data_IF_283670275912
#
_entry.id   IF_283670275912
#
_cell.length_a   1.000
_cell.length_b   1.000
_cell.length_c   1.000
_cell.angle_alpha   90.00
_cell.angle_beta   90.00
_cell.angle_gamma   90.00
#
_symmetry.space_group_name_H-M   'P 1'
#
loop_
_entity.id
_entity.type
_entity.pdbx_description
1 polymer ?
#
# COMPACT_ATOMS: atom_id res chain seq x y z
N UNK A 1 -13.32 9.37 -7.92
CA UNK A 1 -12.57 8.77 -8.73
C UNK A 1 -12.68 9.90 -9.93
N UNK A 2 -11.78 10.26 -10.29
CA UNK A 2 -11.77 11.45 -11.42
C UNK A 2 -10.86 11.02 -12.72
N UNK A 3 -11.44 11.29 -13.79
CA UNK A 3 -10.66 10.99 -14.95
C UNK A 3 -10.81 12.11 -15.99
N UNK A 4 -9.14 12.33 -16.42
CA UNK A 4 -9.34 14.01 -16.82
C UNK A 4 -8.96 13.31 -18.63
N UNK A 5 -9.21 13.86 -19.59
CA UNK A 5 -8.55 13.65 -20.86
C UNK A 5 -7.52 14.77 -21.44
N UNK A 6 -6.02 13.61 -21.57
CA UNK A 6 -5.28 14.43 -21.54
C UNK A 6 -4.69 14.05 -22.79
N UNK A 7 -5.42 13.61 -24.14
CA UNK A 7 -4.61 13.97 -25.45
C UNK A 7 -4.94 15.02 -25.67
N UNK A 8 -3.36 15.56 -26.34
CA UNK A 8 -3.43 16.61 -27.18
C UNK A 8 -4.39 17.48 -28.05
N UNK A 9 -4.87 16.53 -29.06
CA UNK A 9 -6.05 16.11 -29.55
C UNK A 9 -7.53 16.55 -29.53
N UNK A 10 -7.61 16.15 -28.41
CA UNK A 10 -8.72 15.64 -27.92
C UNK A 10 -9.29 17.16 -27.41
N UNK A 11 -11.13 17.75 -28.04
CA UNK A 11 -12.05 19.32 -28.02
C UNK A 11 -11.71 19.70 -26.11
N UNK A 12 -11.45 17.96 -25.30
CA UNK A 12 -11.79 18.00 -24.24
C UNK A 12 -10.65 17.85 -23.09
N UNK A 13 -8.89 18.39 -24.09
CA UNK A 13 -8.05 18.47 -23.60
C UNK A 13 -7.93 19.30 -22.17
N UNK A 14 -7.54 18.50 -21.26
CA UNK A 14 -7.05 19.18 -19.40
C UNK A 14 -8.53 19.55 -19.06
N UNK A 15 -9.53 18.86 -19.46
CA UNK A 15 -10.84 18.42 -18.90
C UNK A 15 -11.49 17.31 -17.86
N UNK A 16 -12.53 17.08 -17.17
CA UNK A 16 -12.70 16.56 -16.87
C UNK A 16 -13.65 15.44 -17.42
N UNK A 17 -13.62 14.27 -17.44
CA UNK A 17 -14.35 13.16 -18.88
C UNK A 17 -15.14 12.94 -17.43
N UNK A 18 -15.02 12.41 -16.92
CA UNK A 18 -15.92 11.74 -15.45
C UNK A 18 -15.81 12.14 -13.99
N UNK A 19 -16.43 12.70 -13.01
CA UNK A 19 -15.50 12.39 -11.86
C UNK A 19 -17.30 11.26 -10.93
N UNK A 20 -17.01 10.50 -9.95
CA UNK A 20 -17.57 9.80 -9.65
C UNK A 20 -16.78 9.87 -8.23
N UNK A 21 -17.91 9.86 -7.10
CA UNK A 21 -17.63 9.73 -6.03
C UNK A 21 -17.90 8.34 -5.46
N UNK A 22 -16.59 8.06 -4.45
CA UNK A 22 -16.01 6.58 -4.33
C UNK A 22 -18.16 6.66 -2.84
N UNK A 23 -18.34 5.21 -2.84
CA UNK A 23 -19.46 4.81 -2.33
C UNK A 23 -18.72 3.73 -1.45
N UNK A 24 -20.18 3.43 -0.29
CA UNK A 24 -19.33 2.45 0.98
C UNK A 24 -19.48 2.90 2.51
N UNK A 25 -19.15 1.97 3.42
CA UNK A 25 -19.08 2.69 4.59
C UNK A 25 -17.67 3.46 4.45
N UNK A 26 -16.66 3.45 4.52
CA UNK A 26 -15.59 4.34 4.13
C UNK A 26 -15.36 5.43 3.15
N UNK A 27 -16.73 5.81 2.78
CA UNK A 27 -16.33 6.58 1.72
C UNK A 27 -16.09 8.30 2.12
N UNK A 28 -16.75 8.34 3.52
CA UNK A 28 -16.76 10.07 3.40
C UNK A 28 -15.38 10.37 4.54
N UNK A 29 -14.66 11.61 5.09
CA UNK A 29 -14.09 12.14 5.63
C UNK A 29 -12.55 10.99 5.64
N UNK A 30 -12.15 10.00 4.43
CA UNK A 30 -11.42 9.25 4.36
C UNK A 30 -10.23 10.18 3.08
N UNK A 31 -9.22 9.14 3.26
CA UNK A 31 -8.26 9.35 2.44
C UNK A 31 -7.68 8.34 1.68
N UNK A 32 -8.81 8.52 0.11
CA UNK A 32 -7.48 7.70 -0.80
C UNK A 32 -6.47 7.74 -0.99
N UNK A 33 -5.54 7.27 -0.85
CA UNK A 33 -3.83 7.44 -0.78
C UNK A 33 -3.21 7.39 -2.12
N UNK A 34 -2.87 5.82 -2.11
CA UNK A 34 -2.43 5.10 -3.09
C UNK A 34 -2.85 4.19 -3.55
N UNK A 35 -2.88 4.22 -5.03
CA UNK A 35 -3.26 2.85 -6.20
C UNK A 35 -2.74 2.90 -7.40
N UNK A 36 -3.23 1.88 -7.75
CA UNK A 36 -2.53 1.36 -9.30
C UNK A 36 -3.82 0.41 -10.20
N UNK A 37 -3.05 0.77 -11.47
CA UNK A 37 -3.98 -0.56 -12.28
C UNK A 37 -3.61 -1.85 -12.06
N UNK A 38 -4.06 -2.72 -12.56
CA UNK A 38 -3.62 -4.12 -12.90
C UNK A 38 -2.79 -3.52 -13.91
N UNK A 39 -2.04 -4.88 -14.55
CA UNK A 39 -1.28 -5.37 -15.92
C UNK A 39 -2.18 -4.99 -17.00
N UNK A 40 -3.62 -5.51 -17.11
CA UNK A 40 -4.44 -5.57 -18.00
C UNK A 40 -5.09 -4.12 -17.95
N UNK A 41 -4.76 -3.63 -17.02
CA UNK A 41 -5.33 -1.66 -16.89
C UNK A 41 -7.11 -1.80 -17.33
N UNK A 42 -7.83 -3.13 -16.83
CA UNK A 42 -9.12 -2.97 -16.75
C UNK A 42 -9.46 -3.00 -15.75
N UNK A 43 -8.73 -2.72 -14.04
CA UNK A 43 -9.08 -2.73 -13.04
C UNK A 43 -8.26 -1.74 -12.40
N UNK A 44 -8.75 -1.23 -11.56
CA UNK A 44 -8.10 0.05 -10.64
C UNK A 44 -8.35 -0.21 -9.06
N UNK A 45 -7.22 0.00 -8.22
CA UNK A 45 -7.76 -0.24 -6.53
C UNK A 45 -6.72 1.06 -6.21
N UNK A 46 -7.50 1.19 -4.95
CA UNK A 46 -6.94 2.67 -4.28
C UNK A 46 -7.59 1.99 -2.69
N UNK A 47 -6.42 2.31 -2.02
CA UNK A 47 -6.32 2.38 -0.36
C UNK A 47 -6.59 3.31 0.14
N UNK A 48 -8.09 3.47 1.43
CA UNK A 48 -8.35 4.17 2.66
C UNK A 48 -7.73 4.38 3.86
N UNK A 49 -6.47 5.49 3.48
CA UNK A 49 -5.80 5.57 4.67
C UNK A 49 -6.34 5.80 5.70
N UNK A 50 -7.21 6.43 5.64
CA UNK A 50 -7.88 6.70 7.28
C UNK A 50 -9.45 5.94 7.14
N UNK A 51 -9.18 4.96 6.85
CA UNK A 51 -10.69 4.11 6.78
C UNK A 51 -10.67 3.37 8.13
N UNK A 52 -9.54 3.08 9.29
CA UNK A 52 -9.84 2.64 10.50
C UNK A 52 -10.02 3.74 11.21
N UNK A 53 -10.10 4.94 11.23
CA UNK A 53 -11.45 5.99 11.67
C UNK A 53 -12.61 6.19 11.71
N UNK A 54 -13.09 4.96 11.02
CA UNK A 54 -14.60 5.20 10.70
C UNK A 54 -15.28 4.13 12.07
N UNK A 55 -16.45 4.95 12.64
CA UNK A 55 -16.61 4.20 14.07
C UNK A 55 -17.90 3.49 13.27
N UNK A 56 -18.22 3.26 12.34
CA UNK A 56 -19.07 2.02 11.54
C UNK A 56 -19.35 0.77 12.18
N UNK A 57 -17.66 0.05 12.56
CA UNK A 57 -17.59 -1.41 12.22
C UNK A 57 -17.51 -2.23 11.06
N UNK A 58 -17.48 -1.77 10.13
CA UNK A 58 -17.84 -2.16 8.53
C UNK A 58 -16.48 -1.25 7.59
N UNK A 59 -15.71 -0.96 7.92
CA UNK A 59 -14.50 -0.55 7.22
C UNK A 59 -13.89 -1.12 6.30
N UNK A 60 -14.04 -0.29 5.23
CA UNK A 60 -13.10 -0.69 3.75
C UNK A 60 -12.16 0.03 3.57
N UNK A 61 -11.39 -1.02 3.79
CA UNK A 61 -9.73 -0.58 3.44
C UNK A 61 -9.67 -0.15 1.76
N UNK A 62 -9.86 -1.34 1.09
CA UNK A 62 -9.69 -1.51 -0.46
C UNK A 62 -10.97 -0.61 -0.75
N UNK A 63 -10.80 0.06 -1.97
CA UNK A 63 -12.24 0.78 -2.87
C UNK A 63 -11.45 -0.01 -4.15
N UNK A 64 -12.38 -0.60 -5.43
CA UNK A 64 -12.12 -1.31 -6.23
C UNK A 64 -12.83 -0.64 -7.33
N UNK A 65 -12.59 -0.45 -8.34
CA UNK A 65 -12.84 -0.40 -9.76
C UNK A 65 -12.94 -1.16 -11.08
N UNK A 66 -13.56 -1.12 -11.37
CA UNK A 66 -13.62 -2.02 -12.94
C UNK A 66 -13.23 -0.32 -13.93
N UNK A 67 -12.96 -0.60 -15.02
CA UNK A 67 -12.16 0.50 -15.88
C UNK A 67 -11.91 0.02 -17.51
N UNK A 68 -12.85 -0.94 -17.74
CA UNK A 68 -13.43 -1.40 -19.15
C UNK A 68 -13.29 -0.28 -20.34
N UNK A 69 -14.11 0.92 -19.53
CA UNK A 69 -14.31 1.83 -20.23
C UNK A 69 -13.92 3.01 -19.35
N UNK A 70 -12.81 3.42 -19.87
CA UNK A 70 -12.10 4.55 -18.82
C UNK A 70 -12.69 5.79 -18.81
N UNK A 71 -13.65 6.18 -19.66
CA UNK A 71 -14.57 7.14 -19.61
C UNK A 71 -15.82 7.55 -18.70
N UNK A 72 -15.75 5.77 -18.32
CA UNK A 72 -17.18 5.60 -17.30
C UNK A 72 -16.68 4.13 -16.21
N UNK A 73 -15.98 4.54 -15.52
CA UNK A 73 -15.31 3.71 -14.48
C UNK A 73 -16.81 3.19 -13.76
N UNK A 74 -16.54 2.01 -12.98
CA UNK A 74 -17.31 1.33 -12.05
C UNK A 74 -17.02 0.81 -11.20
N UNK A 75 -17.48 0.93 -9.93
CA UNK A 75 -16.95 0.87 -8.46
C UNK A 75 -17.77 -0.37 -8.05
N UNK A 76 -16.51 -1.56 -7.56
CA UNK A 76 -16.81 -2.52 -7.08
C UNK A 76 -16.91 -2.48 -5.81
N UNK A 77 -18.22 -2.82 -5.71
CA UNK A 77 -18.47 -2.63 -3.61
C UNK A 77 -17.90 -4.13 -3.10
N UNK A 78 -16.83 -3.96 -2.43
CA UNK A 78 -16.04 -4.98 -1.47
C UNK A 78 -16.91 -5.57 -0.61
N UNK A 79 -17.80 -4.87 -0.17
CA UNK A 79 -18.82 -5.07 1.39
C UNK A 79 -19.48 -6.35 1.38
N UNK A 80 -19.52 -6.99 -0.06
CA UNK A 80 -20.31 -8.51 -0.19
C UNK A 80 -19.05 -9.59 -0.36
N UNK A 81 -17.97 -8.91 -0.95
CA UNK A 81 -16.84 -9.43 -1.48
C UNK A 81 -15.85 -10.19 -0.51
N UNK A 82 -14.90 -11.50 0.08
CA UNK A 82 -14.16 -11.61 1.07
C UNK A 82 -13.18 -11.04 0.42
N UNK A 83 -12.88 -9.92 -0.16
CA UNK A 83 -11.61 -8.73 -0.07
C UNK A 83 -11.64 -7.82 0.40
N UNK A 84 -12.05 -7.61 1.83
CA UNK A 84 -11.60 -6.38 2.41
C UNK A 84 -10.28 -7.16 3.80
N UNK A 85 -9.35 -6.98 4.22
CA UNK A 85 -8.53 -7.36 5.27
C UNK A 85 -9.18 -7.42 6.82
N UNK A 86 -9.01 -8.61 7.12
CA UNK A 86 -9.54 -8.56 8.69
C UNK A 86 -8.86 -8.37 10.10
N UNK A 87 -7.28 -8.52 9.46
CA UNK A 87 -5.94 -8.20 10.45
C UNK A 87 -5.89 -7.04 10.28
N UNK A 88 -5.24 -6.28 8.87
CA UNK A 88 -4.34 -5.52 8.72
C UNK A 88 -5.40 -4.00 8.72
N UNK A 89 -5.11 -2.95 8.27
CA UNK A 89 -5.74 -2.11 7.76
C UNK A 89 -4.55 -0.50 7.56
N UNK A 90 -5.27 0.51 6.85
CA UNK A 90 -3.75 1.49 6.96
C UNK A 90 -3.06 1.30 5.48
N UNK A 91 -3.70 0.61 4.08
CA UNK A 91 -3.41 0.59 3.15
C UNK A 91 -2.53 1.82 2.75
N UNK A 92 -1.43 1.33 1.94
CA UNK A 92 -0.46 2.18 1.67
C UNK A 92 -0.33 2.10 0.16
N UNK A 93 1.13 1.64 -0.15
CA UNK A 93 1.70 1.28 -1.95
C UNK A 93 0.99 -0.14 -2.32
N UNK A 94 0.53 0.66 -3.66
CA UNK A 94 -0.35 -0.69 -3.94
C UNK A 94 0.98 -1.17 -5.27
N UNK A 95 1.47 -2.66 -5.88
CA UNK A 95 2.31 -3.41 -6.65
C UNK A 95 1.46 -4.12 -7.49
N UNK A 96 1.23 -4.06 -8.71
CA UNK A 96 0.38 -4.76 -9.32
C UNK A 96 1.75 -5.90 -10.12
N UNK A 97 0.87 -6.84 -9.84
CA UNK A 97 1.43 -8.19 -10.36
C UNK A 97 1.44 -9.18 -12.01
N UNK A 98 2.17 -9.52 -12.53
CA UNK A 98 2.11 -10.38 -13.67
C UNK A 98 0.88 -11.62 -14.19
N UNK A 99 0.38 -11.67 -12.75
CA UNK A 99 -0.56 -12.81 -12.51
C UNK A 99 -1.94 -12.19 -12.54
N UNK A 100 -2.31 -10.59 -12.52
CA UNK A 100 -3.45 -9.47 -12.84
C UNK A 100 -3.34 -9.35 -11.07
N UNK A 101 -3.43 -9.63 -10.27
CA UNK A 101 -3.26 -9.48 -8.79
C UNK A 101 -2.56 -8.26 -8.40
N UNK A 102 -2.14 -8.47 -7.26
CA UNK A 102 -1.86 -6.98 -6.60
C UNK A 102 -0.85 -7.42 -5.08
N UNK A 103 0.25 -7.00 -5.00
CA UNK A 103 0.62 -6.81 -3.29
C UNK A 103 -0.16 -5.62 -2.69
N UNK A 104 -0.34 -5.03 -2.11
CA UNK A 104 -0.74 -4.13 -1.21
C UNK A 104 0.30 -3.54 0.36
N UNK A 105 0.96 -2.79 0.72
CA UNK A 105 1.72 -2.37 2.01
C UNK A 105 0.93 -2.49 2.86
N UNK A 106 0.61 -2.92 4.10
CA UNK A 106 -0.53 -2.61 5.20
C UNK A 106 -0.13 -1.94 6.13
N UNK A 107 0.16 -1.04 6.42
CA UNK A 107 0.83 0.48 7.52
C UNK A 107 0.58 -0.51 9.03
N UNK A 108 -0.39 -0.91 9.38
CA UNK A 108 -0.72 -1.66 10.60
C UNK A 108 -1.79 -2.18 10.56
N UNK A 109 -2.54 -2.75 12.29
CA UNK A 109 -3.76 -3.44 11.98
C UNK A 109 -4.68 -3.07 11.80
N UNK A 110 -5.68 -3.05 12.05
CA UNK A 110 -7.53 -2.56 11.93
C UNK A 110 -6.96 -1.46 13.08
N UNK A 111 -6.60 -0.97 13.88
CA UNK A 111 -6.14 -0.07 14.83
C UNK A 111 -5.16 0.82 14.55
N UNK A 112 -4.26 0.79 13.39
CA UNK A 112 -2.96 1.34 13.22
C UNK A 112 -2.14 0.93 14.21
N UNK A 113 -1.79 -0.08 14.40
CA UNK A 113 -0.49 -0.39 15.65
C UNK A 113 0.23 -1.26 14.53
N UNK A 114 1.33 -1.61 15.37
CA UNK A 114 2.22 -2.57 14.99
C UNK A 114 1.33 -3.93 15.34
N UNK A 115 1.38 -5.33 14.23
CA UNK A 115 2.15 -5.50 13.47
C UNK A 115 0.89 -4.95 12.10
N UNK A 116 1.52 -4.94 10.75
CA UNK A 116 0.64 -4.55 10.07
C UNK A 116 1.09 -5.62 9.09
N UNK A 117 1.43 -5.33 7.48
CA UNK A 117 1.16 -6.56 6.78
C UNK A 117 1.58 -6.68 5.32
N UNK A 118 1.69 -7.00 4.18
CA UNK A 118 1.36 -7.42 3.25
C UNK A 118 0.09 -7.69 2.64
N UNK A 119 -0.87 -7.65 2.06
CA UNK A 119 -1.96 -7.70 1.22
C UNK A 119 -1.86 -8.00 0.11
N UNK A 120 -2.07 -9.59 -0.40
CA UNK A 120 -2.41 -10.37 -2.00
C UNK A 120 -3.62 -10.05 -2.15
N UNK A 121 -4.16 -9.55 -3.49
CA UNK A 121 -4.85 -9.37 -3.98
C UNK A 121 -5.15 -10.35 -4.85
N UNK A 122 -5.91 -11.53 -5.56
CA UNK A 122 -6.23 -12.13 -6.55
C UNK A 122 -6.66 -11.44 -7.69
N UNK A 123 -6.22 -11.90 -9.07
CA UNK A 123 -7.21 -11.56 -9.65
C UNK A 123 -8.75 -12.26 -9.59
N UNK A 124 -8.74 -12.67 -8.71
CA UNK A 124 -10.53 -13.51 -8.51
C UNK A 124 -11.10 -12.24 -7.36
N UNK A 125 -10.04 -11.80 -6.74
CA UNK A 125 -10.41 -10.73 -6.14
C UNK A 125 -10.85 -11.39 -4.34
N UNK A 126 -10.00 -12.47 -4.65
CA UNK A 126 -9.74 -13.68 -2.99
C UNK A 126 -8.63 -12.51 -2.48
N UNK A 127 -8.32 -12.01 -0.98
CA UNK A 127 -7.54 -11.71 -0.19
C UNK A 127 -7.03 -12.58 0.53
N UNK A 128 -5.72 -12.30 0.95
CA UNK A 128 -4.59 -12.83 2.22
C UNK A 128 -3.94 -11.99 2.62
N UNK A 129 -3.69 -12.15 3.99
CA UNK A 129 -2.74 -10.89 4.57
C UNK A 129 -1.81 -11.73 5.12
N UNK A 130 -0.32 -11.43 4.99
CA UNK A 130 0.94 -12.22 5.36
C UNK A 130 1.60 -10.58 6.35
N UNK A 131 2.47 -11.49 7.28
CA UNK A 131 2.16 -12.86 7.04
C UNK A 131 1.44 -13.37 8.09
N UNK A 132 0.86 -15.00 7.78
CA UNK A 132 -0.23 -15.18 8.56
C UNK A 132 0.01 -15.24 10.38
N UNK A 133 -1.11 -15.05 10.74
CA UNK A 133 -1.14 -14.93 12.12
C UNK A 133 -0.50 -15.42 12.76
N UNK A 134 0.10 -16.86 13.09
CA UNK A 134 1.29 -17.88 13.59
C UNK A 134 2.57 -17.77 13.53
N UNK A 135 3.25 -16.41 12.10
CA UNK A 135 4.21 -16.02 12.07
C UNK A 135 4.42 -15.00 11.76
N UNK A 136 3.25 -13.45 12.89
CA UNK A 136 3.72 -12.27 12.90
C UNK A 136 5.10 -11.91 13.22
N UNK A 137 5.87 -10.86 12.56
CA UNK A 137 7.03 -10.50 13.66
C UNK A 137 6.59 -10.03 14.85
N UNK A 138 7.54 -10.44 15.98
CA UNK A 138 7.81 -10.27 17.14
C UNK A 138 8.43 -8.29 17.77
N UNK A 139 8.78 -7.59 16.46
CA UNK A 139 9.44 -6.53 16.89
C UNK A 139 7.69 -5.94 16.54
N UNK A 140 8.30 -4.58 17.59
CA UNK A 140 6.93 -3.38 17.53
C UNK A 140 6.88 -2.33 16.45
N UNK A 141 7.89 -2.73 15.35
CA UNK A 141 7.70 -1.96 14.44
C UNK A 141 8.25 -2.66 12.66
N UNK A 142 6.55 -3.55 13.25
CA UNK A 142 6.39 -3.90 11.29
C UNK A 142 5.60 -3.56 11.18
N UNK A 143 5.21 -2.16 10.12
CA UNK A 143 4.62 -0.93 9.82
C UNK A 143 4.90 -0.78 7.95
N UNK A 144 4.95 -2.14 7.23
CA UNK A 144 4.95 -1.79 5.51
C UNK A 144 4.39 -0.62 4.84
N UNK A 145 5.36 0.54 4.53
CA UNK A 145 4.94 1.60 3.85
C UNK A 145 5.24 1.36 2.52
N UNK A 146 6.96 1.28 1.79
CA UNK A 146 7.20 1.19 0.89
C UNK A 146 7.32 -0.66 0.46
N UNK A 147 7.00 -0.80 -1.11
CA UNK A 147 7.34 -2.30 -1.42
C UNK A 147 7.59 -2.60 -2.48
N UNK A 148 8.15 -3.14 -2.71
CA UNK A 148 8.68 -4.08 -4.38
C UNK A 148 8.93 -5.37 -4.56
N UNK A 149 9.03 -5.76 -5.66
CA UNK A 149 8.69 -7.15 -5.84
C UNK A 149 9.42 -7.64 -7.14
N UNK A 150 10.43 -8.24 -7.37
CA UNK A 150 11.34 -9.34 -8.61
C UNK A 150 10.37 -10.50 -8.36
N UNK A 151 9.47 -10.71 -9.20
CA UNK A 151 8.63 -11.95 -9.47
C UNK A 151 9.55 -13.00 -10.11
N UNK A 152 10.76 -12.52 -10.71
CA UNK A 152 11.61 -13.51 -11.52
C UNK A 152 12.74 -13.95 -10.97
N UNK A 153 13.03 -13.31 -9.73
CA UNK A 153 13.93 -13.57 -8.37
C UNK A 153 13.16 -14.16 -7.25
N UNK A 154 12.00 -14.32 -7.64
CA UNK A 154 10.98 -14.61 -6.14
C UNK A 154 11.22 -13.64 -5.06
N UNK A 155 11.49 -12.53 -4.88
CA UNK A 155 11.69 -11.25 -4.10
C UNK A 155 10.84 -10.36 -3.60
N UNK A 156 10.72 -10.46 -2.45
CA UNK A 156 9.69 -9.08 -2.06
C UNK A 156 10.23 -8.19 -0.98
N UNK A 157 9.90 -7.03 -1.06
CA UNK A 157 10.98 -6.31 0.03
C UNK A 157 9.95 -5.44 0.40
N UNK A 158 10.03 -5.09 1.85
CA UNK A 158 8.77 -4.20 2.13
C UNK A 158 9.85 -2.93 3.37
N UNK A 159 9.88 -1.62 3.39
CA UNK A 159 10.44 -0.74 3.94
C UNK A 159 9.09 -0.21 4.93
N UNK A 160 9.47 -0.29 6.66
CA UNK A 160 8.48 0.18 7.48
C UNK A 160 9.19 1.59 7.62
N UNK A 161 7.70 1.99 8.03
CA UNK A 161 8.06 3.63 8.13
C UNK A 161 7.62 4.44 9.62
N UNK A 162 6.51 3.98 9.96
CA UNK A 162 5.72 4.55 11.17
C UNK A 162 4.83 4.00 11.65
N UNK A 163 4.02 3.81 12.96
CA UNK A 163 3.28 3.19 13.55
C UNK A 163 1.82 4.15 13.27
N UNK A 164 1.12 3.89 12.43
CA UNK A 164 0.01 4.64 12.32
C UNK A 164 -1.22 5.73 13.27
N UNK A 165 -1.23 4.85 14.52
CA UNK A 165 -1.67 4.93 15.53
C UNK A 165 -1.18 6.48 16.17
N UNK A 166 0.47 6.51 15.88
CA UNK A 166 1.47 7.44 16.80
C UNK A 166 1.06 8.86 16.43
N UNK A 167 1.08 9.03 15.17
CA UNK A 167 0.46 10.09 14.82
C UNK A 167 -0.61 10.46 14.36
N UNK A 168 -1.83 9.99 14.06
CA UNK A 168 -2.91 10.15 14.02
C UNK A 168 -3.65 10.53 15.73
N UNK A 169 -2.83 10.34 16.76
CA UNK A 169 -3.65 10.60 17.93
C UNK A 169 -2.84 11.77 18.13
N UNK A 170 -1.61 12.72 17.65
CA UNK A 170 -1.08 13.96 17.90
C UNK A 170 -0.08 13.68 19.10
N UNK A 171 0.37 12.30 19.15
CA UNK A 171 1.47 12.00 20.04
C UNK A 171 2.78 12.04 19.51
N UNK A 172 3.68 11.79 19.95
CA UNK A 172 5.49 11.62 19.24
C UNK A 172 4.92 10.43 18.54
N UNK A 173 5.91 10.67 16.61
CA UNK A 173 5.72 9.54 15.85
C UNK A 173 6.80 8.61 16.57
N UNK A 174 6.26 7.39 16.58
CA UNK A 174 7.20 6.11 16.58
C UNK A 174 7.23 5.84 14.87
N UNK A 175 8.20 5.78 14.72
CA UNK A 175 8.92 5.93 13.37
C UNK A 175 9.64 4.05 13.39
N UNK A 176 9.97 3.43 12.58
CA UNK A 176 10.68 2.12 12.33
C UNK A 176 11.60 2.32 11.04
N UNK A 177 12.64 1.02 11.28
CA UNK A 177 14.23 1.78 10.60
C UNK A 177 14.12 0.52 9.79
N UNK A 178 13.39 -0.48 9.52
CA UNK A 178 13.43 -1.55 8.88
C UNK A 178 13.16 -1.97 7.54
N UNK A 179 14.09 -2.82 7.19
CA UNK A 179 13.70 -3.84 5.08
C UNK A 179 14.01 -4.84 5.80
N UNK A 180 12.98 -5.43 4.96
CA UNK A 180 12.27 -6.79 5.20
C UNK A 180 12.53 -7.56 3.53
N UNK A 181 13.08 -8.68 3.52
CA UNK A 181 13.26 -9.14 2.42
C UNK A 181 12.81 -10.76 2.74
N UNK A 182 11.41 -10.80 1.87
CA UNK A 182 10.72 -11.77 1.71
C UNK A 182 11.10 -13.14 0.78
N UNK A 183 10.66 -14.43 1.24
CA UNK A 183 10.86 -15.19 -0.34
C UNK A 183 9.09 -15.26 -0.92
N UNK A 184 9.08 -14.88 -2.00
CA UNK A 184 7.87 -14.73 -2.67
C UNK A 184 6.83 -15.78 -2.69
N UNK A 185 7.26 -16.92 -3.05
CA UNK A 185 6.57 -18.29 -3.09
C UNK A 185 6.17 -18.89 -1.69
N UNK A 186 7.50 -18.74 -0.68
CA UNK A 186 6.43 -19.20 0.74
C UNK A 186 5.81 -17.81 1.22
N UNK A 187 5.92 -16.58 1.22
CA UNK A 187 5.69 -15.44 1.75
C UNK A 187 6.05 -15.33 2.74
N UNK A 188 6.67 -15.52 3.18
CA UNK A 188 8.02 -15.07 4.61
C UNK A 188 9.08 -14.51 4.70
N UNK A 189 8.92 -13.64 5.97
CA UNK A 189 10.16 -12.84 5.79
C UNK A 189 11.59 -13.97 6.40
N UNK A 190 12.60 -13.56 5.39
CA UNK A 190 14.16 -14.23 5.68
C UNK A 190 15.09 -13.53 5.96
N UNK A 191 14.54 -12.16 6.06
CA UNK A 191 15.50 -11.10 6.86
C UNK A 191 14.84 -9.83 7.00
N UNK A 192 15.46 -8.87 8.48
CA UNK A 192 15.06 -7.92 8.52
C UNK A 192 17.06 -7.38 8.69
N UNK A 193 16.69 -6.19 7.98
CA UNK A 193 17.56 -5.14 8.18
C UNK A 193 17.07 -3.76 9.16
N UNK A 194 18.02 -3.59 9.88
CA UNK A 194 17.68 -2.22 10.13
C UNK A 194 19.10 -1.34 10.09
N UNK A 195 18.07 -0.18 9.38
CA UNK A 195 19.11 0.92 8.83
C UNK A 195 18.95 2.11 10.24
N UNK A 196 20.01 1.76 10.78
CA UNK A 196 20.08 2.61 12.47
C UNK A 196 20.07 3.89 12.02
N UNK A 197 19.35 4.84 12.84
CA UNK A 197 19.36 6.30 12.38
C UNK A 197 18.10 6.56 11.51
N UNK A 198 17.41 5.87 10.81
CA UNK A 198 16.85 6.48 9.97
C UNK A 198 15.45 6.54 10.56
N UNK A 199 14.82 7.72 10.51
CA UNK A 199 12.93 8.25 10.92
C UNK A 199 11.90 7.65 10.00
N UNK A 200 12.35 6.32 9.44
CA UNK A 200 11.44 5.87 8.07
C UNK A 200 11.70 5.33 7.01
N UNK A 201 11.38 4.01 6.88
CA UNK A 201 11.58 3.52 5.25
C UNK A 201 10.45 4.11 4.63
N UNK A 202 10.58 5.56 3.64
CA UNK A 202 9.15 5.41 2.35
C UNK A 202 9.10 4.96 1.48
N UNK A 203 10.49 4.87 0.86
CA UNK A 203 10.00 3.52 -0.27
C UNK A 203 11.37 3.13 -0.66
N UNK A 204 10.79 1.50 -0.80
CA UNK A 204 11.95 0.66 -1.84
C UNK A 204 11.56 0.31 -3.23
N UNK A 205 12.69 0.51 -3.90
CA UNK A 205 13.24 0.23 -5.80
C UNK A 205 14.29 -0.91 -5.58
N UNK A 206 13.92 -1.82 -6.49
CA UNK A 206 15.02 -2.39 -7.48
C UNK A 206 15.40 -1.43 -8.21
N UNK A 207 16.38 -1.37 -8.93
CA UNK A 207 17.74 -1.09 -9.62
C UNK A 207 16.90 -2.10 -11.43
N UNK A 208 16.52 -0.92 -12.02
CA UNK A 208 16.07 -1.99 -12.89
C UNK A 208 17.30 -2.44 -13.97
N UNK A 209 17.16 -3.99 -14.37
CA UNK A 209 18.22 -4.27 -15.02
C UNK A 209 19.43 -4.75 -14.29
N UNK A 210 19.55 -4.63 -13.02
CA UNK A 210 20.66 -5.24 -12.35
C UNK A 210 21.12 -6.52 -11.39
N UNK A 211 21.30 -6.79 -11.84
CA UNK A 211 21.92 -9.08 -11.81
C UNK A 211 22.09 -8.78 -10.36
N UNK A 212 23.31 -8.10 -9.52
CA UNK A 212 23.24 -7.82 -8.27
C UNK A 212 21.60 -7.61 -7.24
N UNK A 213 20.18 -7.39 -8.03
CA UNK A 213 19.22 -7.24 -7.52
C UNK A 213 19.27 -6.20 -5.97
N UNK A 214 20.26 -5.09 -6.32
CA UNK A 214 20.28 -3.89 -5.54
C UNK A 214 19.06 -3.23 -5.57
N UNK A 215 18.62 -2.92 -4.62
CA UNK A 215 17.47 -1.94 -4.33
C UNK A 215 18.01 -0.57 -3.86
N UNK A 216 17.09 0.71 -3.52
CA UNK A 216 17.34 2.17 -2.96
C UNK A 216 16.21 2.26 -2.11
N UNK A 217 16.61 2.43 -0.90
CA UNK A 217 15.65 2.70 0.11
C UNK A 217 15.73 3.98 -0.02
N UNK A 218 14.76 4.99 -0.03
CA UNK A 218 14.10 6.40 0.29
C UNK A 218 14.16 6.65 1.75
N UNK A 219 14.39 7.75 2.65
CA UNK A 219 14.39 7.50 4.44
C UNK A 219 13.65 9.83 3.81
N UNK A 220 13.43 9.82 4.93
CA UNK A 220 12.97 10.88 4.97
C UNK A 220 13.75 11.64 5.04
N UNK A 221 14.06 13.20 4.53
CA UNK A 221 15.14 14.34 4.52
C UNK A 221 16.19 14.34 5.92
N UNK A 222 15.36 14.11 6.90
CA UNK A 222 16.07 13.80 8.28
C UNK A 222 16.98 12.84 8.87
N UNK A 223 16.45 11.96 8.55
CA UNK A 223 16.70 10.34 8.71
C UNK A 223 18.29 9.93 9.28
N UNK A 224 18.53 11.24 9.08
CA UNK A 224 20.68 10.94 9.46
C UNK A 224 21.29 12.04 10.11
N UNK A 225 20.51 12.59 11.11
CA UNK A 225 20.48 13.64 12.06
C UNK A 225 21.87 14.26 11.83
N UNK A 226 22.09 14.83 10.59
CA UNK A 226 23.38 15.79 10.27
C UNK A 226 22.62 17.17 10.34
N UNK A 227 22.54 17.66 11.30
CA UNK A 227 21.71 19.60 11.53
C UNK A 227 23.16 20.02 10.61
N UNK A 228 23.40 20.57 9.12
CA UNK A 228 23.96 21.18 8.53
C UNK A 228 24.29 22.67 9.82
N UNK A 229 25.75 22.47 10.02
CA UNK A 229 26.13 23.62 10.75
C UNK A 229 26.42 24.99 10.40
N UNK A 230 24.96 26.01 10.62
CA UNK A 230 24.76 27.18 9.68
C UNK A 230 25.91 27.65 10.85
#
# INVERSE_FOLDING_TARGET
MAVLDFDCRSPTYGDFVTVKDVLGPSAVNNEPHHGAFNIHKDRFFSGGLLSLLKSTGQNEEIFAWKVEDPRRPEQLHLGNLTGNPRRTGVPDEFLALRDGGYFVSMMGDSQGNSPGGVLYISPEWYVEEFPSEHHLPKDDCFNPHGIAVDETAGILVTGDFVTPSSILTGGTPHFCDSIRIWDLAEMKIRKTIHLEQAVGIMNVNFVPGDPELRYIAAVPFDAFGTVPSM
#
